data_IF_942536377529
#
_entry.id   IF_942536377529
#
_cell.length_a   1.000
_cell.length_b   1.000
_cell.length_c   1.000
_cell.angle_alpha   90.00
_cell.angle_beta   90.00
_cell.angle_gamma   90.00
#
_symmetry.space_group_name_H-M   'P 1'
#
loop_
_entity.id
_entity.type
_entity.pdbx_description
1 polymer ?
#
# COMPACT_ATOMS: atom_id res chain seq x y z
N UNK A 1 24.33 14.74 -3.69
CA UNK A 1 22.58 14.24 -3.57
C UNK A 1 21.86 14.74 -4.50
N UNK A 2 20.83 14.22 -5.13
CA UNK A 2 19.72 14.88 -6.45
C UNK A 2 18.91 15.62 -5.40
N UNK A 3 18.93 16.81 -6.33
CA UNK A 3 18.46 18.31 -5.97
C UNK A 3 16.53 18.47 -6.20
N UNK A 4 15.84 17.25 -6.13
CA UNK A 4 14.72 17.28 -6.17
C UNK A 4 13.77 16.30 -5.75
N UNK A 5 12.32 16.76 -5.30
CA UNK A 5 11.92 14.86 -4.51
C UNK A 5 12.03 13.84 -5.29
N UNK A 6 12.40 12.58 -4.41
CA UNK A 6 12.44 11.71 -5.06
C UNK A 6 11.78 11.01 -3.99
N UNK A 7 10.79 10.11 -4.65
CA UNK A 7 9.85 9.43 -4.29
C UNK A 7 10.49 7.88 -4.80
N UNK A 8 10.61 6.54 -4.08
CA UNK A 8 11.19 5.53 -4.66
C UNK A 8 9.73 4.50 -3.82
N UNK A 9 9.84 3.43 -5.34
CA UNK A 9 8.73 2.45 -5.24
C UNK A 9 9.32 1.12 -4.91
N UNK A 10 8.92 0.53 -3.91
CA UNK A 10 9.20 -0.65 -3.36
C UNK A 10 8.60 -1.83 -4.16
N UNK A 11 9.48 -2.98 -3.97
CA UNK A 11 8.96 -3.61 -4.44
C UNK A 11 8.11 -4.93 -3.20
N UNK A 12 7.24 -5.52 -3.28
CA UNK A 12 6.76 -6.48 -2.37
C UNK A 12 7.50 -8.34 -2.43
N UNK A 13 8.21 -8.19 -3.16
CA UNK A 13 8.70 -9.44 -3.75
C UNK A 13 10.11 -9.16 -2.83
N UNK A 14 10.20 -9.32 -1.27
CA UNK A 14 11.23 -9.14 -0.51
C UNK A 14 10.81 -10.24 0.22
N UNK A 15 12.08 -10.52 1.03
CA UNK A 15 11.80 -10.87 2.37
C UNK A 15 11.58 -9.62 3.83
N UNK A 16 12.23 -9.07 3.90
CA UNK A 16 11.64 -7.93 4.87
C UNK A 16 11.59 -6.34 4.22
N UNK A 17 10.34 -6.12 3.97
CA UNK A 17 10.06 -4.39 3.83
C UNK A 17 10.40 -3.54 4.82
N UNK A 18 10.67 -3.54 6.13
CA UNK A 18 11.06 -2.72 6.88
C UNK A 18 12.82 -2.47 6.45
N UNK A 19 13.75 -3.41 5.69
CA UNK A 19 15.07 -3.31 5.56
C UNK A 19 14.94 -2.79 4.71
N UNK A 20 14.22 -2.57 3.59
CA UNK A 20 14.35 -2.00 2.29
C UNK A 20 14.30 -0.76 2.26
N UNK A 21 12.49 -0.51 3.04
CA UNK A 21 12.12 1.00 3.24
C UNK A 21 13.57 1.68 4.40
N UNK A 22 14.04 0.98 5.04
CA UNK A 22 15.08 1.67 5.83
C UNK A 22 16.70 1.92 5.26
N UNK A 23 17.18 1.10 4.72
CA UNK A 23 17.94 1.20 3.40
C UNK A 23 17.79 2.23 2.35
N UNK A 24 16.67 2.42 1.84
CA UNK A 24 16.23 3.48 1.02
C UNK A 24 16.03 4.91 1.52
N UNK A 25 15.21 5.12 3.12
CA UNK A 25 15.67 5.91 3.88
C UNK A 25 17.32 6.50 3.83
N UNK A 26 18.06 5.89 4.14
CA UNK A 26 19.22 6.42 4.32
C UNK A 26 20.01 6.74 3.83
N UNK A 27 19.55 6.00 2.39
CA UNK A 27 20.23 6.79 0.84
C UNK A 27 19.27 8.22 0.12
N UNK A 28 18.93 8.41 1.36
CA UNK A 28 18.41 10.32 1.11
C UNK A 28 16.99 9.99 -0.19
N UNK A 29 16.30 9.41 0.36
CA UNK A 29 14.76 9.45 -0.35
C UNK A 29 13.89 10.14 0.32
N UNK A 30 13.02 11.23 -0.30
CA UNK A 30 12.16 12.32 0.76
C UNK A 30 11.14 11.54 0.72
N UNK A 31 10.39 10.28 0.39
CA UNK A 31 9.03 9.53 0.69
C UNK A 31 9.66 8.28 -0.18
N UNK A 32 8.37 6.87 0.73
CA UNK A 32 8.20 5.88 -0.29
C UNK A 32 7.16 5.59 -0.53
N UNK A 33 7.19 4.72 -1.78
CA UNK A 33 5.90 4.68 -1.78
C UNK A 33 5.78 3.01 -1.93
N UNK A 34 4.54 2.19 -1.86
CA UNK A 34 4.39 0.90 -1.92
C UNK A 34 2.98 -0.18 -1.71
N UNK A 35 2.44 -0.58 -2.59
CA UNK A 35 3.05 -1.73 -2.88
C UNK A 35 3.45 -1.76 -4.50
N UNK A 36 4.17 -2.04 -5.24
CA UNK A 36 4.35 -2.71 -6.68
C UNK A 36 3.42 -3.62 -6.72
N UNK A 37 3.77 -4.80 -7.20
CA UNK A 37 2.79 -6.12 -8.32
C UNK A 37 3.69 -7.25 -7.26
N UNK A 38 2.70 -7.61 -6.92
CA UNK A 38 3.47 -9.29 -6.76
C UNK A 38 3.64 -9.71 -8.37
N UNK A 39 4.31 -11.07 -7.62
CA UNK A 39 4.87 -11.88 -8.87
C UNK A 39 3.38 -12.92 -8.98
N UNK A 40 3.00 -13.58 -9.99
CA UNK A 40 2.25 -14.70 -10.53
C UNK A 40 2.31 -14.74 -11.81
N UNK A 41 1.36 -16.02 -12.10
CA UNK A 41 1.30 -17.08 -13.55
C UNK A 41 -0.30 -17.05 -13.34
N UNK A 42 -0.64 -17.45 -15.32
CA UNK A 42 -1.80 -17.90 -15.37
C UNK A 42 -1.42 -18.87 -16.07
N UNK A 43 -1.63 -20.09 -16.38
CA UNK A 43 -2.00 -21.15 -17.59
C UNK A 43 -3.05 -21.86 -18.17
N UNK A 44 -2.87 -21.93 -19.39
CA UNK A 44 -3.73 -22.36 -20.28
C UNK A 44 -4.00 -23.52 -19.81
N UNK A 45 -5.00 -24.73 -19.31
CA UNK A 45 -4.99 -25.75 -18.66
C UNK A 45 -5.03 -26.73 -19.80
N UNK A 46 -5.75 -26.76 -20.62
CA UNK A 46 -5.75 -27.39 -22.00
C UNK A 46 -5.02 -27.40 -22.73
N UNK A 47 -4.59 -26.01 -23.10
CA UNK A 47 -3.28 -25.87 -23.98
C UNK A 47 -1.74 -26.29 -23.04
N UNK A 48 -1.89 -26.40 -22.01
CA UNK A 48 0.07 -26.72 -21.09
C UNK A 48 0.07 -25.52 -20.93
N UNK A 49 0.19 -24.08 -21.70
CA UNK A 49 1.11 -23.60 -22.08
C UNK A 49 0.73 -21.97 -20.97
N UNK A 50 1.70 -21.18 -20.58
CA UNK A 50 1.25 -19.54 -20.08
C UNK A 50 0.33 -18.64 -20.52
N UNK A 51 -0.42 -18.47 -20.23
CA UNK A 51 -1.37 -17.51 -20.67
C UNK A 51 -0.22 -15.97 -21.24
N UNK A 52 0.52 -15.53 -20.29
CA UNK A 52 0.91 -14.71 -20.43
C UNK A 52 2.02 -14.93 -21.25
N UNK A 53 2.89 -14.18 -22.61
CA UNK A 53 4.29 -14.07 -23.43
C UNK A 53 5.29 -14.19 -21.96
N UNK A 54 5.10 -13.54 -20.96
CA UNK A 54 6.40 -13.42 -20.21
C UNK A 54 6.37 -14.20 -19.08
N UNK A 55 6.00 -15.48 -19.55
CA UNK A 55 5.77 -16.86 -18.68
C UNK A 55 4.85 -16.45 -16.99
N UNK A 56 5.32 -14.99 -16.55
CA UNK A 56 4.93 -14.49 -15.36
C UNK A 56 4.40 -13.47 -15.26
N UNK A 57 4.14 -12.59 -14.39
CA UNK A 57 3.26 -11.49 -14.68
C UNK A 57 2.73 -10.31 -13.15
N UNK A 58 2.57 -9.57 -12.91
CA UNK A 58 2.43 -8.15 -11.93
C UNK A 58 0.74 -9.25 -11.67
N UNK A 59 1.02 -9.15 -10.09
CA UNK A 59 -0.45 -9.53 -9.99
C UNK A 59 -0.67 -8.17 -9.30
N UNK A 60 -2.07 -7.39 -9.04
CA UNK A 60 -2.51 -6.50 -8.83
C UNK A 60 -3.55 -6.46 -8.03
N UNK A 61 -4.65 -5.27 -7.64
CA UNK A 61 -6.37 -5.60 -7.36
C UNK A 61 -6.43 -5.87 -6.14
N UNK A 62 -7.83 -6.16 -5.69
CA UNK A 62 -8.36 -6.34 -4.51
C UNK A 62 -7.45 -7.70 -3.77
N UNK A 63 -7.00 -9.06 -4.58
CA UNK A 63 -6.41 -9.47 -3.93
C UNK A 63 -4.73 -9.84 -3.61
N UNK A 64 -4.10 -8.60 -3.72
CA UNK A 64 -3.13 -7.80 -2.97
C UNK A 64 -3.26 -6.90 -1.97
N UNK A 65 -4.11 -6.40 -1.54
CA UNK A 65 -4.59 -5.89 -0.51
C UNK A 65 -3.85 -5.87 1.21
N UNK A 66 -4.80 -7.45 1.52
CA UNK A 66 -4.28 -7.51 2.63
C UNK A 66 -2.42 -7.38 2.60
N UNK A 67 -1.72 -7.81 1.35
CA UNK A 67 -0.24 -8.26 2.25
C UNK A 67 0.29 -6.49 1.58
N UNK A 68 -0.36 -5.50 0.99
CA UNK A 68 -0.11 -4.09 1.33
C UNK A 68 -0.38 -3.37 2.00
N UNK A 69 -1.50 -3.57 2.79
CA UNK A 69 -1.38 -3.15 3.63
C UNK A 69 -0.71 -3.35 5.31
N UNK A 70 -0.35 -4.63 5.15
CA UNK A 70 0.54 -5.23 6.28
C UNK A 70 2.18 -4.61 6.10
N UNK A 71 2.53 -4.14 4.50
CA UNK A 71 3.70 -3.92 4.25
C UNK A 71 3.78 -2.41 4.65
N UNK A 72 2.64 -1.55 4.36
CA UNK A 72 2.36 -0.23 4.75
C UNK A 72 2.75 0.02 6.00
N UNK A 73 2.34 -0.78 7.23
CA UNK A 73 2.02 -0.60 8.31
C UNK A 73 3.61 -1.13 9.02
N UNK A 74 4.32 -1.62 8.25
CA UNK A 74 5.73 -2.30 8.94
C UNK A 74 6.85 -1.27 8.54
N UNK A 75 6.42 -0.84 7.28
CA UNK A 75 7.26 0.41 6.82
C UNK A 75 7.27 1.42 7.52
N UNK A 76 5.78 2.14 7.75
CA UNK A 76 5.54 3.52 8.67
C UNK A 76 6.30 3.70 9.81
N UNK A 77 6.24 1.83 10.59
CA UNK A 77 6.88 2.04 11.56
C UNK A 77 8.05 1.96 11.97
N UNK A 78 8.55 1.82 10.54
CA UNK A 78 10.15 2.07 10.62
C UNK A 78 11.20 2.64 9.95
N UNK A 79 10.76 4.03 9.30
CA UNK A 79 10.65 4.60 8.59
C UNK A 79 10.65 6.07 9.25
N UNK A 80 10.72 7.10 8.78
CA UNK A 80 10.51 8.88 9.89
C UNK A 80 9.98 9.42 8.25
N UNK A 81 10.60 9.25 7.34
CA UNK A 81 9.69 9.74 5.54
C UNK A 81 8.65 9.28 5.13
N UNK A 82 7.19 10.13 4.38
CA UNK A 82 6.06 10.03 4.41
C UNK A 82 5.69 8.55 3.35
N UNK A 83 5.15 7.63 3.85
CA UNK A 83 4.74 6.96 3.33
C UNK A 83 3.07 6.96 2.13
N UNK A 84 3.73 6.24 0.69
CA UNK A 84 2.29 6.60 0.23
C UNK A 84 1.64 4.67 -0.10
N UNK A 85 0.57 4.72 0.38
CA UNK A 85 0.15 3.53 0.53
C UNK A 85 -0.57 2.54 -1.50
N UNK A 86 -0.38 1.78 -1.32
CA UNK A 86 -0.90 0.75 -2.55
C UNK A 86 -0.73 0.16 -3.20
N UNK A 87 -2.22 -0.84 -3.64
CA UNK A 87 -2.30 -1.97 -3.39
C UNK A 87 -3.94 -2.64 -3.79
N UNK A 88 -4.80 -2.57 -4.19
CA UNK A 88 -5.78 -3.12 -4.53
C UNK A 88 -6.66 -2.57 -3.80
N UNK A 89 -6.36 -1.34 -3.55
CA UNK A 89 -7.72 -0.11 -3.09
C UNK A 89 -8.59 0.11 -4.08
N UNK A 90 -9.62 -0.16 -3.50
CA UNK A 90 -11.06 -0.25 -4.83
C UNK A 90 -12.47 0.76 -4.17
N UNK A 91 -12.34 1.01 -2.81
CA UNK A 91 -13.48 1.88 -2.60
C UNK A 91 -12.44 2.50 -1.04
N UNK A 92 -13.55 3.72 -0.86
CA UNK A 92 -13.36 4.75 0.12
C UNK A 92 -12.62 4.35 1.47
N UNK A 93 -13.63 2.89 1.62
CA UNK A 93 -13.42 2.18 3.39
C UNK A 93 -11.29 1.69 3.37
N UNK A 94 -11.27 1.04 1.89
CA UNK A 94 -9.92 0.71 1.53
C UNK A 94 -8.78 1.28 1.80
N UNK A 95 -9.24 2.77 1.16
CA UNK A 95 -8.42 4.15 1.54
C UNK A 95 -8.08 4.54 3.12
N UNK A 96 -9.44 4.92 3.96
CA UNK A 96 -9.11 4.78 5.16
C UNK A 96 -8.36 3.61 5.88
N UNK A 97 -8.32 2.40 5.19
CA UNK A 97 -7.61 1.22 5.94
C UNK A 97 -5.96 1.42 5.81
N UNK A 98 -5.84 2.31 4.69
CA UNK A 98 -4.32 2.34 3.92
C UNK A 98 -4.08 3.41 5.17
N UNK A 99 -4.53 4.74 5.52
CA UNK A 99 -4.08 6.05 5.74
C UNK A 99 -3.86 5.25 7.71
N UNK A 100 -4.98 4.53 8.15
CA UNK A 100 -4.78 3.84 9.48
C UNK A 100 -3.37 3.08 9.21
N UNK A 101 -3.08 2.54 8.56
CA UNK A 101 -2.17 1.53 8.48
C UNK A 101 -0.99 2.31 8.39
N UNK A 102 -0.89 3.62 8.37
CA UNK A 102 0.15 4.60 8.61
C UNK A 102 0.49 4.98 6.67
N UNK A 103 -0.41 5.27 6.09
CA UNK A 103 -0.38 6.09 4.48
C UNK A 103 -0.52 7.25 4.70
N UNK A 104 0.41 8.36 4.39
CA UNK A 104 0.19 9.89 4.20
C UNK A 104 -1.05 9.88 2.96
N UNK A 105 -0.54 8.76 2.28
CA UNK A 105 -1.05 9.36 0.74
C UNK A 105 -1.97 7.82 0.30
N UNK A 106 -2.41 8.31 -0.79
CA UNK A 106 -2.94 6.85 -1.44
C UNK A 106 -2.43 6.78 -2.83
N UNK A 107 -2.83 5.93 -3.31
CA UNK A 107 -2.69 5.40 -5.21
C UNK A 107 -3.55 4.67 -5.34
N UNK A 108 -4.43 4.87 -6.74
CA UNK A 108 -5.49 3.60 -7.04
C UNK A 108 -4.74 3.47 -8.50
N UNK A 109 -5.12 1.91 -8.68
CA UNK A 109 -4.20 1.38 -9.98
C UNK A 109 -5.56 0.54 -10.35
N UNK A 110 -5.53 -0.73 -10.31
CA UNK A 110 -6.63 -1.59 -10.91
C UNK A 110 -7.81 -0.99 -11.16
N UNK A 111 -8.23 -0.56 -9.70
CA UNK A 111 -9.73 0.10 -9.95
C UNK A 111 -10.02 1.05 -10.88
N UNK A 112 -9.58 1.89 -11.39
CA UNK A 112 -9.57 2.67 -12.12
C UNK A 112 -9.79 1.84 -14.09
N UNK A 113 -9.47 0.80 -13.93
CA UNK A 113 -9.73 -0.11 -15.14
C UNK A 113 -11.18 -0.41 -14.81
N UNK A 114 -11.67 -1.16 -13.95
CA UNK A 114 -13.09 -1.01 -13.70
C UNK A 114 -14.04 0.15 -13.37
N UNK A 115 -13.61 1.23 -13.12
CA UNK A 115 -14.95 2.40 -12.65
C UNK A 115 -13.90 3.69 -12.83
N UNK A 116 -13.42 3.95 -14.27
CA UNK A 116 -12.94 5.69 -14.06
C UNK A 116 -12.98 6.18 -12.88
N UNK A 117 -14.10 6.72 -12.61
CA UNK A 117 -14.21 7.75 -11.80
C UNK A 117 -14.55 6.86 -10.18
N UNK A 118 -13.88 5.91 -9.76
CA UNK A 118 -13.46 5.26 -8.71
C UNK A 118 -12.58 6.16 -8.23
N UNK A 119 -11.84 7.34 -8.75
CA UNK A 119 -10.93 7.47 -7.80
C UNK A 119 -11.58 9.41 -7.36
N UNK A 120 -12.71 9.66 -7.99
CA UNK A 120 -13.61 10.68 -7.30
C UNK A 120 -14.27 10.46 -6.05
N UNK A 121 -15.02 9.09 -6.51
CA UNK A 121 -15.95 8.01 -5.22
C UNK A 121 -15.05 8.32 -3.76
N UNK A 122 -13.95 7.59 -4.14
CA UNK A 122 -13.20 7.90 -3.38
C UNK A 122 -12.85 9.06 -2.21
N UNK A 123 -12.85 9.74 -3.22
CA UNK A 123 -12.87 11.48 -2.43
C UNK A 123 -13.87 11.58 -1.48
N UNK A 124 -14.81 11.37 -1.98
CA UNK A 124 -16.12 11.89 -1.62
C UNK A 124 -16.64 10.64 -0.08
N UNK A 125 -16.63 9.98 -0.63
CA UNK A 125 -16.25 8.73 0.30
C UNK A 125 -15.23 8.47 1.99
N UNK A 126 -13.94 9.11 1.62
CA UNK A 126 -13.03 9.73 2.66
C UNK A 126 -14.10 11.19 3.40
N UNK A 127 -14.39 11.89 1.99
CA UNK A 127 -15.43 13.52 3.25
C UNK A 127 -16.39 12.90 3.96
N UNK A 128 -17.34 11.39 3.48
CA UNK A 128 -18.29 11.41 3.93
C UNK A 128 -17.88 10.49 5.17
N UNK A 129 -16.64 10.02 5.36
CA UNK A 129 -16.16 9.25 6.51
C UNK A 129 -15.52 10.38 7.46
N UNK A 130 -15.17 11.21 7.72
CA UNK A 130 -14.47 12.43 7.90
C UNK A 130 -15.72 13.07 8.95
N UNK A 131 -17.02 13.36 7.99
CA UNK A 131 -18.03 13.87 8.22
C UNK A 131 -18.66 13.39 9.97
N UNK A 132 -19.27 11.72 9.34
CA UNK A 132 -19.67 10.96 10.11
C UNK A 132 -18.97 10.54 11.32
N UNK A 133 -17.36 10.84 10.91
CA UNK A 133 -16.94 11.00 12.73
C UNK A 133 -16.37 12.06 13.23
N UNK A 134 -16.99 12.59 12.68
CA UNK A 134 -16.82 14.23 13.29
C UNK A 134 -15.14 14.91 13.18
N UNK A 135 -14.37 14.09 11.97
CA UNK A 135 -12.86 14.63 11.75
C UNK A 135 -12.51 15.76 11.42
N UNK A 136 -11.80 16.23 11.80
CA UNK A 136 -11.61 17.59 10.98
C UNK A 136 -10.05 17.58 10.18
N UNK A 137 -9.21 16.99 10.02
CA UNK A 137 -8.33 16.93 9.62
C UNK A 137 -8.16 15.46 9.68
N UNK A 138 -7.90 15.00 7.71
CA UNK A 138 -7.70 13.68 7.33
C UNK A 138 -6.50 13.27 8.24
N UNK A 139 -5.18 13.73 8.39
CA UNK A 139 -3.87 13.32 8.69
C UNK A 139 -3.70 12.56 10.67
N UNK A 140 -5.19 13.00 11.13
CA UNK A 140 -5.05 12.36 12.10
C UNK A 140 -5.64 10.77 12.14
N UNK A 141 -5.90 10.23 10.74
CA UNK A 141 -6.05 8.52 10.29
C UNK A 141 -4.52 8.20 10.41
N UNK A 142 -4.09 9.00 10.25
CA UNK A 142 -2.35 8.51 9.78
C UNK A 142 -1.65 7.54 10.78
N UNK A 143 -1.69 6.42 10.48
CA UNK A 143 -0.71 5.72 11.54
C UNK A 143 -1.65 5.33 13.05
N UNK A 144 -3.03 5.41 13.00
CA UNK A 144 -3.94 5.31 14.08
C UNK A 144 -4.98 3.75 13.96
N UNK A 145 -4.37 3.20 13.70
CA UNK A 145 -4.25 1.63 14.13
C UNK A 145 -4.16 1.15 14.86
N UNK A 146 -5.73 0.75 16.14
CA UNK A 146 -5.33 0.25 17.30
C UNK A 146 -4.97 -0.90 17.42
N UNK A 147 -3.98 -1.08 18.06
CA UNK A 147 -3.72 -2.36 18.17
C UNK A 147 -4.20 -3.14 19.55
N UNK A 148 -4.41 -4.51 20.54
CA UNK A 148 -4.40 -4.94 21.61
C UNK A 148 -3.91 -4.93 21.92
N UNK A 149 -3.67 -4.69 23.59
CA UNK A 149 -2.67 -4.23 24.61
C UNK A 149 -1.85 -4.68 24.21
N UNK A 150 -1.70 -6.60 24.35
CA UNK A 150 -0.58 -7.52 24.28
C UNK A 150 0.08 -7.52 23.20
N UNK A 151 -0.33 -6.26 22.28
CA UNK A 151 0.40 -6.58 20.31
C UNK A 151 0.80 -5.03 20.09
N UNK A 152 0.74 -4.40 21.34
CA UNK A 152 1.54 -2.82 21.11
C UNK A 152 2.89 -2.97 21.23
N UNK A 153 3.82 -3.88 21.69
CA UNK A 153 4.96 -4.23 21.10
C UNK A 153 5.45 -5.62 20.11
N UNK A 154 4.16 -5.50 19.01
CA UNK A 154 4.03 -6.68 17.95
C UNK A 154 4.82 -6.68 17.24
N UNK A 155 6.41 -7.30 16.63
CA UNK A 155 6.76 -7.71 15.88
C UNK A 155 6.43 -8.93 14.90
N UNK A 156 6.32 -8.59 13.32
CA UNK A 156 5.92 -9.91 13.00
C UNK A 156 6.67 -10.82 13.09
N UNK A 157 6.39 -12.36 13.03
CA UNK A 157 7.58 -13.31 12.59
C UNK A 157 8.57 -13.15 11.22
N UNK A 158 9.43 -13.64 11.73
CA UNK A 158 10.46 -13.70 10.14
C UNK A 158 9.75 -14.59 9.45
N UNK A 159 9.71 -14.73 8.46
CA UNK A 159 9.01 -15.72 7.34
C UNK A 159 9.80 -15.83 6.44
#
# INVERSE_FOLDING_TARGET
AYHKTLIVKLSPNVTSIPEFAKAVENAGADAISLINTLLGMAIDAEKREPVLATVTGGLSGPAIKPVALRMVWEAYRTVNIPVIGIGGIMNAADAIEFMLAGATAIQIGTANFIDPQVTIKVIEGIKSYLDRFKITDVNTLIGCLELPDDFQQYRPPVV
#
